data_IF_406756357206
#
_entry.id   IF_406756357206
#
_cell.length_a   1.000
_cell.length_b   1.000
_cell.length_c   1.000
_cell.angle_alpha   90.00
_cell.angle_beta   90.00
_cell.angle_gamma   90.00
#
_symmetry.space_group_name_H-M   'P 1'
#
loop_
_entity.id
_entity.type
_entity.pdbx_description
1 polymer ?
#
# COMPACT_ATOMS: atom_id res chain seq x y z
N UNK A 1 1.36 -18.74 -55.29
CA UNK A 1 1.96 -17.98 -55.51
C UNK A 1 2.69 -17.20 -54.74
N UNK A 2 4.15 -17.70 -54.26
CA UNK A 2 5.07 -16.64 -53.66
C UNK A 2 5.63 -15.75 -54.25
N UNK A 3 5.02 -14.36 -54.07
CA UNK A 3 6.00 -13.11 -53.89
C UNK A 3 7.12 -12.93 -53.33
N UNK A 4 7.70 -13.71 -54.64
CA UNK A 4 9.94 -12.97 -54.04
C UNK A 4 9.96 -11.96 -54.22
N UNK A 5 9.46 -10.64 -53.68
CA UNK A 5 10.04 -9.54 -53.96
C UNK A 5 11.01 -9.15 -53.66
N UNK A 6 11.79 -8.90 -54.62
CA UNK A 6 13.48 -8.61 -54.31
C UNK A 6 13.54 -7.40 -54.00
N UNK A 7 14.95 -7.31 -52.82
CA UNK A 7 15.12 -6.58 -52.22
C UNK A 7 16.30 -5.33 -53.30
N UNK A 8 16.45 -5.64 -54.05
CA UNK A 8 16.73 -4.37 -55.36
C UNK A 8 15.81 -3.26 -55.18
N UNK A 9 14.60 -3.71 -55.37
CA UNK A 9 13.76 -2.78 -56.92
C UNK A 9 12.98 -1.16 -55.24
N UNK A 10 13.57 -1.36 -54.29
CA UNK A 10 13.43 -0.45 -53.02
C UNK A 10 14.09 0.88 -53.01
N UNK A 11 13.31 1.67 -53.30
CA UNK A 11 14.23 2.81 -53.63
C UNK A 11 14.65 3.40 -51.49
N UNK A 12 15.72 4.29 -51.89
CA UNK A 12 16.27 4.98 -50.25
C UNK A 12 14.90 5.60 -49.68
N UNK A 13 13.84 6.27 -50.09
CA UNK A 13 13.24 6.39 -49.34
C UNK A 13 11.87 5.32 -48.96
N UNK A 14 12.11 4.15 -49.61
CA UNK A 14 11.13 3.00 -49.11
C UNK A 14 11.82 2.38 -48.06
N UNK A 15 13.42 1.89 -48.31
CA UNK A 15 14.44 1.79 -46.58
C UNK A 15 14.24 2.62 -45.89
N UNK A 16 13.94 3.93 -45.91
CA UNK A 16 13.95 4.87 -44.56
C UNK A 16 12.47 4.58 -44.10
N UNK A 17 11.63 4.67 -44.82
CA UNK A 17 10.24 4.00 -44.29
C UNK A 17 9.95 2.73 -42.92
N UNK A 18 10.81 1.68 -43.96
CA UNK A 18 10.58 0.72 -43.27
C UNK A 18 11.64 0.38 -41.63
N UNK A 19 12.94 1.07 -41.73
CA UNK A 19 13.44 1.75 -40.70
C UNK A 19 12.83 2.00 -39.81
N UNK A 20 12.22 2.82 -40.31
CA UNK A 20 11.41 3.95 -39.42
C UNK A 20 10.14 3.30 -38.49
N UNK A 21 9.84 2.35 -39.47
CA UNK A 21 8.63 1.57 -39.05
C UNK A 21 9.11 0.54 -37.87
N UNK A 22 10.27 -0.77 -38.32
CA UNK A 22 11.18 -1.15 -37.18
C UNK A 22 11.48 -0.27 -35.80
N UNK A 23 11.71 1.01 -35.96
CA UNK A 23 12.24 1.51 -34.52
C UNK A 23 11.31 1.81 -33.89
N UNK A 24 10.19 1.95 -34.55
CA UNK A 24 8.58 2.21 -33.87
C UNK A 24 8.55 0.99 -32.93
N UNK A 25 8.41 -0.35 -33.96
CA UNK A 25 7.93 -1.39 -33.01
C UNK A 25 8.91 -1.64 -32.35
N UNK A 26 9.97 -1.49 -32.40
CA UNK A 26 10.69 -2.30 -31.01
C UNK A 26 11.01 -1.19 -29.79
N UNK A 27 10.78 0.21 -29.99
CA UNK A 27 10.26 0.89 -29.21
C UNK A 27 9.49 0.63 -28.44
N UNK A 28 8.06 0.01 -28.95
CA UNK A 28 6.87 -0.12 -28.44
C UNK A 28 6.87 -1.63 -28.10
N UNK A 29 7.85 -2.76 -27.96
CA UNK A 29 8.01 -3.57 -28.16
C UNK A 29 8.70 -3.52 -26.24
N UNK A 30 9.82 -2.36 -26.38
CA UNK A 30 10.54 -2.63 -25.25
C UNK A 30 9.83 -1.44 -24.18
N UNK A 31 8.68 -0.96 -24.41
CA UNK A 31 7.51 -0.05 -23.71
C UNK A 31 6.77 -0.92 -22.72
N UNK A 32 6.29 -2.10 -23.53
CA UNK A 32 5.63 -3.25 -22.87
C UNK A 32 6.69 -4.26 -22.34
N UNK A 33 7.65 -4.91 -22.31
CA UNK A 33 8.39 -4.86 -21.76
C UNK A 33 8.50 -4.63 -20.00
N UNK A 34 9.49 -3.13 -20.50
CA UNK A 34 9.13 -2.37 -18.95
C UNK A 34 8.11 -2.84 -18.58
N UNK A 35 6.86 -2.18 -18.83
CA UNK A 35 6.20 -2.37 -18.00
C UNK A 35 5.42 -3.57 -17.43
N UNK A 36 5.92 -4.77 -18.38
CA UNK A 36 5.37 -6.03 -17.27
C UNK A 36 6.80 -6.66 -16.16
N UNK A 37 7.81 -5.95 -16.72
CA UNK A 37 8.82 -6.55 -15.74
C UNK A 37 8.67 -5.74 -13.99
N UNK A 38 8.16 -4.19 -14.39
CA UNK A 38 7.66 -3.67 -13.21
C UNK A 38 6.40 -4.44 -12.56
N UNK A 39 5.17 -4.53 -13.29
CA UNK A 39 4.35 -5.34 -12.62
C UNK A 39 4.50 -6.54 -11.79
N UNK A 40 5.34 -7.56 -12.78
CA UNK A 40 5.79 -8.60 -11.78
C UNK A 40 6.41 -8.26 -11.09
N UNK A 41 7.41 -7.30 -10.66
CA UNK A 41 8.49 -6.70 -9.32
C UNK A 41 7.32 -6.55 -8.63
N UNK A 42 6.51 -5.57 -8.93
CA UNK A 42 5.34 -5.46 -7.88
C UNK A 42 4.62 -6.26 -7.23
N UNK A 43 3.87 -7.34 -7.80
CA UNK A 43 2.90 -8.34 -7.72
C UNK A 43 3.88 -9.46 -6.66
N UNK A 44 5.62 -9.50 -7.16
CA UNK A 44 6.36 -10.51 -6.36
C UNK A 44 6.34 -9.76 -4.94
N UNK A 45 6.27 -8.45 -5.07
CA UNK A 45 7.27 -8.17 -3.95
C UNK A 45 5.73 -7.98 -2.67
N UNK A 46 4.50 -7.47 -3.35
CA UNK A 46 3.34 -7.76 -2.26
C UNK A 46 3.16 -9.34 -1.83
N UNK A 47 3.25 -10.19 -2.51
CA UNK A 47 3.34 -11.64 -1.97
C UNK A 47 4.30 -11.89 -1.20
N UNK A 48 5.52 -11.55 -1.37
CA UNK A 48 6.04 -11.89 0.10
C UNK A 48 6.11 -11.22 1.03
N UNK A 49 5.29 -9.83 0.86
CA UNK A 49 5.19 -9.35 2.16
C UNK A 49 3.59 -9.75 2.57
N UNK A 50 2.63 -10.49 1.73
CA UNK A 50 1.32 -10.94 2.53
C UNK A 50 1.82 -12.15 3.32
N UNK A 51 2.73 -13.30 2.33
CA UNK A 51 3.49 -14.42 3.02
C UNK A 51 3.98 -14.02 4.65
N UNK A 52 4.96 -12.48 4.67
CA UNK A 52 4.93 -12.55 5.80
C UNK A 52 3.97 -12.30 6.85
N UNK A 53 3.05 -11.11 6.45
CA UNK A 53 1.80 -10.82 7.32
C UNK A 53 1.07 -12.16 7.95
N UNK A 54 1.00 -13.19 7.60
CA UNK A 54 0.27 -14.21 7.41
C UNK A 54 1.16 -15.07 8.43
N UNK A 55 2.22 -15.02 8.11
CA UNK A 55 3.17 -15.94 8.95
C UNK A 55 3.76 -15.46 10.28
N UNK A 56 4.25 -14.29 10.30
CA UNK A 56 4.73 -13.53 11.17
C UNK A 56 4.55 -12.21 12.14
N UNK A 57 3.99 -11.38 11.13
CA UNK A 57 3.24 -10.29 11.67
C UNK A 57 1.90 -10.15 11.30
N UNK A 58 1.36 -11.41 12.00
CA UNK A 58 -0.54 -11.49 11.45
C UNK A 58 -1.25 -10.26 12.65
N UNK A 59 -1.51 -9.18 12.61
CA UNK A 59 -2.40 -8.12 13.41
C UNK A 59 -3.10 -8.37 14.14
N UNK A 60 -4.04 -9.36 13.97
CA UNK A 60 -4.99 -9.97 14.72
C UNK A 60 -4.46 -10.86 15.63
N UNK A 61 -3.49 -11.73 15.82
CA UNK A 61 -2.89 -12.60 16.82
C UNK A 61 -2.01 -11.66 17.80
N UNK A 62 -1.66 -10.59 17.16
CA UNK A 62 -0.75 -9.03 18.18
C UNK A 62 -1.69 -8.87 18.85
N UNK A 63 -2.84 -8.40 18.27
CA UNK A 63 -3.69 -6.99 18.97
C UNK A 63 -4.16 -7.96 20.42
N UNK A 64 -4.42 -9.65 19.94
CA UNK A 64 -4.60 -10.25 20.83
C UNK A 64 -4.10 -10.78 21.86
N UNK A 65 -2.75 -10.49 21.81
CA UNK A 65 -1.29 -11.17 22.83
C UNK A 65 -1.38 -10.00 23.85
N UNK A 66 -1.61 -8.17 23.17
CA UNK A 66 -1.30 -6.96 23.70
C UNK A 66 -2.45 -7.40 24.30
N UNK A 67 -3.95 -7.74 24.03
CA UNK A 67 -5.19 -7.06 25.27
C UNK A 67 -4.59 -8.19 26.05
N UNK A 68 -4.56 -10.01 26.16
CA UNK A 68 -4.34 -10.25 26.57
C UNK A 68 -3.14 -10.42 27.92
N UNK A 69 -1.64 -10.00 27.37
CA UNK A 69 -0.88 -10.76 28.03
C UNK A 69 0.09 -9.80 28.42
N UNK A 70 -0.20 -8.57 28.04
CA UNK A 70 1.12 -7.46 27.57
C UNK A 70 0.53 -6.17 27.94
N UNK A 71 -0.51 -5.63 28.14
CA UNK A 71 -1.07 -4.36 28.82
C UNK A 71 -1.29 -4.15 29.96
N UNK A 72 -0.73 -3.19 30.67
CA UNK A 72 -0.49 -2.82 32.05
C UNK A 72 -1.79 -2.46 32.55
N UNK A 73 -2.57 -1.60 32.05
CA UNK A 73 -3.81 -0.92 32.38
C UNK A 73 -4.82 -1.44 31.34
N UNK A 74 -5.71 -0.66 31.20
CA UNK A 74 -6.78 -0.59 30.18
C UNK A 74 -6.28 0.51 29.10
N UNK A 75 -5.46 1.09 29.44
CA UNK A 75 -5.12 2.56 27.84
C UNK A 75 -4.23 1.78 26.44
N UNK A 76 -5.26 1.83 25.65
CA UNK A 76 -5.04 1.95 23.85
C UNK A 76 -3.20 2.50 23.93
N UNK A 77 -2.26 2.20 24.53
CA UNK A 77 -0.91 2.97 24.44
C UNK A 77 -0.01 2.22 24.36
N UNK A 78 1.41 2.75 23.72
CA UNK A 78 2.45 2.16 23.35
C UNK A 78 3.19 1.99 24.92
N UNK A 79 3.11 3.28 25.70
CA UNK A 79 3.89 3.50 26.97
C UNK A 79 3.02 2.41 28.26
N UNK A 80 1.92 2.34 28.05
CA UNK A 80 1.31 1.09 29.37
C UNK A 80 1.36 -0.45 28.53
N UNK A 81 2.40 -0.65 27.97
CA UNK A 81 2.78 -1.98 27.36
C UNK A 81 3.82 -2.50 28.47
N UNK A 82 3.91 -3.48 28.61
CA UNK A 82 5.13 -4.61 29.43
C UNK A 82 6.10 -4.78 28.26
N UNK A 83 7.32 -4.56 28.80
CA UNK A 83 8.48 -4.45 27.76
C UNK A 83 8.93 -5.49 27.06
N UNK A 84 8.17 -6.65 26.88
CA UNK A 84 8.14 -7.86 25.91
C UNK A 84 6.99 -7.14 24.83
N UNK A 85 5.99 -6.68 25.21
CA UNK A 85 5.42 -5.97 24.46
C UNK A 85 5.65 -5.08 23.54
N UNK A 86 6.41 -3.94 24.26
CA UNK A 86 6.65 -3.23 23.63
C UNK A 86 7.93 -3.73 22.31
N UNK A 87 8.63 -5.00 22.37
CA UNK A 87 10.01 -5.31 21.82
C UNK A 87 8.49 -5.71 20.06
N UNK A 88 7.83 -6.77 20.74
CA UNK A 88 7.04 -7.30 19.86
C UNK A 88 6.11 -6.15 18.73
N UNK A 89 5.82 -4.89 19.33
CA UNK A 89 5.10 -4.39 18.70
C UNK A 89 6.15 -3.04 18.27
N UNK A 90 7.39 -2.76 18.34
CA UNK A 90 8.09 -2.36 17.38
C UNK A 90 8.72 -3.29 16.61
N UNK A 91 8.94 -4.31 16.59
CA UNK A 91 9.33 -5.14 15.26
C UNK A 91 8.34 -5.45 14.59
N UNK A 92 6.96 -5.27 14.68
CA UNK A 92 5.67 -4.91 13.90
C UNK A 92 6.15 -3.81 12.86
N UNK A 93 6.21 -2.51 13.73
CA UNK A 93 5.90 -1.34 13.29
C UNK A 93 7.34 -1.08 12.29
N UNK A 94 8.07 -1.55 12.82
CA UNK A 94 9.82 -1.84 11.88
C UNK A 94 9.21 -2.34 10.67
N UNK A 95 8.70 -3.80 10.12
CA UNK A 95 8.20 -4.27 9.54
C UNK A 95 7.79 -3.43 8.29
N UNK A 96 6.63 -2.61 8.80
CA UNK A 96 5.56 -1.59 7.87
C UNK A 96 6.10 -0.67 7.56
N UNK A 97 6.82 -0.03 8.52
CA UNK A 97 7.74 1.28 8.02
C UNK A 97 8.80 1.66 7.00
N UNK A 98 9.42 0.10 7.01
CA UNK A 98 10.08 0.11 5.38
C UNK A 98 9.06 -0.41 4.54
N UNK A 99 8.54 -1.39 4.28
CA UNK A 99 7.56 -1.93 3.59
C UNK A 99 6.73 -1.33 2.78
N UNK A 100 6.19 -0.66 3.71
CA UNK A 100 4.53 -0.08 3.19
C UNK A 100 4.98 0.98 1.98
N UNK A 101 6.08 2.00 2.12
CA UNK A 101 7.01 2.72 1.20
C UNK A 101 7.34 2.45 0.32
N UNK A 102 7.95 1.26 -0.04
CA UNK A 102 8.66 0.56 -0.83
C UNK A 102 7.15 -0.11 -2.00
N UNK A 103 6.30 -0.62 -1.00
CA UNK A 103 5.00 -1.39 -1.99
C UNK A 103 4.53 0.11 -2.76
N UNK A 104 4.38 1.45 -1.94
CA UNK A 104 4.02 2.26 -2.73
C UNK A 104 4.86 3.02 -3.97
N UNK A 105 6.18 2.86 -4.26
CA UNK A 105 6.80 3.56 -4.54
C UNK A 105 6.73 2.30 -6.06
N UNK A 106 7.44 0.66 -5.77
CA UNK A 106 6.44 0.47 -6.84
C UNK A 106 5.27 0.05 -7.46
N UNK A 107 4.01 0.16 -6.65
CA UNK A 107 3.15 0.56 -7.09
C UNK A 107 3.07 2.19 -8.37
N UNK A 108 3.85 2.45 -7.93
CA UNK A 108 4.01 4.12 -8.66
C UNK A 108 4.65 3.56 -10.10
N UNK A 109 5.58 2.54 -10.28
CA UNK A 109 6.14 2.38 -11.59
C UNK A 109 4.92 1.79 -12.64
N UNK A 110 4.08 1.43 -11.55
CA UNK A 110 2.91 0.35 -12.91
C UNK A 110 1.93 1.30 -13.03
N UNK A 111 1.27 1.84 -12.48
CA UNK A 111 0.57 3.37 -12.20
C UNK A 111 0.37 4.47 -12.90
N UNK A 112 -0.89 4.86 -13.53
CA UNK A 112 -0.96 5.95 -14.58
C UNK A 112 -0.08 7.24 -13.88
N UNK A 113 -0.31 7.70 -12.80
CA UNK A 113 0.56 8.61 -12.21
C UNK A 113 1.96 8.02 -11.71
N UNK A 114 2.68 8.06 -12.22
CA UNK A 114 4.12 7.40 -11.97
C UNK A 114 4.86 8.56 -10.65
N UNK A 115 4.35 9.57 -10.61
CA UNK A 115 4.88 10.69 -9.38
C UNK A 115 4.09 9.95 -8.03
N UNK A 116 3.16 9.66 -8.23
CA UNK A 116 2.27 9.50 -6.97
C UNK A 116 2.66 8.30 -6.44
N UNK A 117 4.06 8.68 -5.23
CA UNK A 117 5.27 7.49 -5.02
C UNK A 117 5.32 7.71 -3.55
N UNK A 118 4.72 8.36 -2.32
CA UNK A 118 5.12 8.74 -1.17
C UNK A 118 3.62 8.40 -0.28
N UNK A 119 3.94 7.90 0.29
CA UNK A 119 3.00 6.96 1.47
C UNK A 119 2.51 7.82 2.69
N UNK A 120 1.75 8.29 2.82
CA UNK A 120 1.26 9.21 4.03
C UNK A 120 -0.10 8.43 4.84
N UNK A 121 0.08 8.32 5.96
CA UNK A 121 -0.67 8.06 6.74
C UNK A 121 -1.63 8.64 7.51
N UNK A 122 -2.87 9.04 7.70
CA UNK A 122 -3.44 10.17 8.67
C UNK A 122 -4.35 10.15 9.54
N UNK A 123 -4.26 10.44 10.81
CA UNK A 123 -4.90 9.96 12.22
C UNK A 123 -5.55 11.34 11.69
N UNK A 124 -7.24 10.73 11.84
CA UNK A 124 -8.41 12.13 11.48
C UNK A 124 -8.82 11.83 12.95
N UNK A 125 -9.41 13.14 13.29
CA UNK A 125 -10.62 13.24 14.73
C UNK A 125 -12.00 13.35 14.06
N UNK A 126 -12.69 13.36 14.70
CA UNK A 126 -13.97 12.91 14.66
C UNK A 126 -14.94 13.81 13.25
N UNK A 127 -14.48 14.68 13.70
CA UNK A 127 -14.26 15.71 12.68
C UNK A 127 -13.83 16.29 10.73
N UNK A 128 -12.89 14.59 10.73
CA UNK A 128 -12.06 14.61 9.51
C UNK A 128 -11.06 15.57 9.36
N UNK A 129 -10.77 15.95 10.69
CA UNK A 129 -9.44 16.95 10.54
C UNK A 129 -8.03 16.15 11.06
N UNK A 130 -7.10 16.36 10.06
CA UNK A 130 -5.82 15.39 10.24
C UNK A 130 -4.94 16.11 11.40
N UNK A 131 -5.32 15.53 12.44
CA UNK A 131 -4.82 15.73 14.26
C UNK A 131 -3.15 15.47 13.82
N UNK A 132 -2.70 14.06 12.76
CA UNK A 132 -1.60 14.16 12.72
C UNK A 132 -1.38 13.45 11.48
N UNK A 133 0.29 13.34 11.21
CA UNK A 133 0.43 12.75 9.64
C UNK A 133 1.70 11.67 10.13
N UNK A 134 1.71 10.40 9.64
CA UNK A 134 2.66 9.68 9.49
C UNK A 134 3.58 9.71 8.28
N UNK A 135 4.64 9.71 7.82
CA UNK A 135 5.60 9.45 6.60
C UNK A 135 7.03 8.81 6.90
N UNK A 136 7.01 8.11 5.69
CA UNK A 136 8.87 7.21 5.47
C UNK A 136 9.80 7.75 6.54
N UNK A 137 10.40 9.55 6.61
CA UNK A 137 11.05 10.09 7.78
C UNK A 137 10.77 9.80 8.84
N UNK A 138 9.70 10.09 9.38
CA UNK A 138 8.95 9.91 10.75
C UNK A 138 9.82 8.48 11.68
N UNK A 139 9.88 7.56 11.00
CA UNK A 139 9.94 6.32 11.54
C UNK A 139 9.34 5.61 11.98
N UNK A 140 9.40 4.76 13.00
CA UNK A 140 8.67 3.84 13.82
C UNK A 140 8.47 4.93 15.04
N UNK A 141 9.68 5.79 15.32
CA UNK A 141 9.29 7.15 16.69
C UNK A 141 8.11 7.54 16.24
N UNK A 142 7.79 8.24 14.98
CA UNK A 142 6.53 8.58 14.61
C UNK A 142 5.12 8.01 14.74
N UNK A 143 5.28 7.22 14.85
CA UNK A 143 4.17 6.09 14.74
C UNK A 143 3.75 5.74 16.45
N UNK A 144 5.01 5.12 17.03
CA UNK A 144 4.94 5.58 18.32
C UNK A 144 4.53 6.52 19.58
N UNK A 145 4.75 7.75 18.51
CA UNK A 145 4.12 9.05 19.47
C UNK A 145 2.58 9.10 19.06
N UNK A 146 2.29 9.19 17.65
CA UNK A 146 1.09 8.88 17.51
C UNK A 146 -0.05 7.88 18.34
N UNK A 147 0.43 6.69 18.26
CA UNK A 147 -0.18 5.82 19.26
C UNK A 147 -0.44 6.22 20.65
N UNK A 148 -0.05 6.90 21.21
CA UNK A 148 0.48 7.33 22.77
C UNK A 148 -0.25 8.49 22.91
N UNK A 149 -0.34 9.25 21.81
CA UNK A 149 -0.63 10.65 22.27
C UNK A 149 -2.41 10.53 22.12
N UNK A 150 -2.75 9.77 20.90
CA UNK A 150 -4.21 9.21 20.23
C UNK A 150 -4.94 8.28 21.15
N UNK A 151 -3.64 7.49 21.57
CA UNK A 151 -4.64 5.55 22.34
C UNK A 151 -4.95 5.09 21.50
N UNK A 152 -4.46 4.81 20.08
CA UNK A 152 -4.40 4.40 19.06
C UNK A 152 -4.06 2.80 18.36
N UNK A 153 -3.28 2.17 19.30
CA UNK A 153 -2.22 1.12 19.81
C UNK A 153 -3.16 0.13 18.76
N UNK A 154 -4.23 -0.85 18.82
CA UNK A 154 -4.33 -1.68 18.72
C UNK A 154 -5.44 -1.02 17.53
N UNK A 155 -5.97 -0.17 17.50
CA UNK A 155 -6.52 0.02 15.97
C UNK A 155 -5.57 0.18 15.01
N UNK A 156 -4.38 0.66 15.26
CA UNK A 156 -3.01 0.72 14.57
C UNK A 156 -2.68 -0.42 13.92
N UNK A 157 -2.04 -0.99 14.45
CA UNK A 157 -2.00 -2.53 14.75
C UNK A 157 -2.91 -3.21 13.73
N UNK A 158 -4.62 -2.96 13.77
CA UNK A 158 -5.35 -3.66 12.80
C UNK A 158 -5.24 -2.99 11.62
N UNK A 159 -5.20 -1.83 11.87
CA UNK A 159 -5.36 -0.96 10.40
C UNK A 159 -4.01 -0.77 9.28
N UNK A 160 -2.52 -1.49 10.01
CA UNK A 160 -1.67 -1.94 8.95
C UNK A 160 -1.28 -3.37 8.67
N UNK A 161 -1.84 -3.92 9.41
CA UNK A 161 -2.69 -5.54 9.00
C UNK A 161 -2.82 -5.55 7.79
N UNK A 162 -4.58 -4.73 7.07
CA UNK A 162 -5.63 -4.63 6.04
C UNK A 162 -4.63 -3.76 5.06
N UNK A 163 -3.65 -2.97 5.42
CA UNK A 163 -2.97 -1.03 4.61
C UNK A 163 -2.96 -2.45 3.12
N UNK A 164 -1.74 -2.94 3.39
CA UNK A 164 -0.96 -3.72 2.03
C UNK A 164 -1.99 -4.16 0.90
N UNK A 165 -3.00 -4.49 1.49
CA UNK A 165 -4.01 -5.55 0.55
C UNK A 165 -4.56 -3.88 0.11
N UNK A 166 -5.42 -2.96 0.42
CA UNK A 166 -5.99 -2.03 0.24
C UNK A 166 -5.27 -1.16 -0.74
N UNK A 167 -3.78 -1.07 -0.42
CA UNK A 167 -2.86 -1.01 -1.26
C UNK A 167 -2.68 -1.12 -2.71
N UNK A 168 -2.92 -2.47 -2.19
CA UNK A 168 -2.63 -3.52 -3.41
C UNK A 168 -3.90 -3.54 -4.82
N UNK A 169 -4.71 -3.74 -3.81
CA UNK A 169 -6.39 -3.16 -4.83
C UNK A 169 -6.32 -1.92 -5.61
N UNK A 170 -6.01 -0.84 -4.62
CA UNK A 170 -6.35 0.23 -4.98
C UNK A 170 -7.85 0.77 -4.25
N UNK A 171 -7.88 0.01 -3.01
CA UNK A 171 -8.82 0.31 -2.93
C UNK A 171 -8.66 1.69 -1.51
N UNK A 172 -9.81 2.92 -1.43
CA UNK A 172 -9.65 3.96 -0.36
C UNK A 172 -9.51 2.84 1.36
N UNK A 173 -8.56 3.27 2.40
CA UNK A 173 -8.75 2.32 3.21
C UNK A 173 -9.24 3.50 4.58
N UNK A 174 -10.28 3.56 5.13
CA UNK A 174 -10.78 3.96 6.37
C UNK A 174 -11.08 2.69 7.96
N UNK A 175 -10.14 3.49 8.88
CA UNK A 175 -10.49 2.59 9.74
C UNK A 175 -10.68 3.67 10.95
N UNK A 176 -12.17 3.59 11.83
CA UNK A 176 -12.02 3.89 12.80
C UNK A 176 -12.13 3.57 14.31
N UNK A 177 -11.50 4.17 15.58
CA UNK A 177 -11.91 3.35 16.11
C UNK A 177 -12.92 3.46 16.82
N UNK A 178 -13.47 2.94 17.73
CA UNK A 178 -14.85 3.45 18.79
C UNK A 178 -15.02 3.77 19.55
N UNK A 179 -13.91 3.66 20.29
CA UNK A 179 -13.68 3.76 21.68
C UNK A 179 -13.00 5.42 21.88
N UNK A 180 -12.94 6.18 20.71
CA UNK A 180 -12.45 7.53 20.69
C UNK A 180 -12.36 7.86 19.68
N UNK A 181 -13.39 7.57 18.84
CA UNK A 181 -13.48 8.22 17.34
C UNK A 181 -12.71 9.13 16.45
N UNK A 182 -11.45 8.90 16.94
CA UNK A 182 -10.23 8.74 15.87
C UNK A 182 -10.18 7.58 14.29
N UNK A 183 -10.31 8.29 13.58
CA UNK A 183 -9.96 7.48 11.95
C UNK A 183 -8.60 7.41 11.58
N UNK A 184 -8.53 6.16 11.54
CA UNK A 184 -6.90 5.95 10.35
C UNK A 184 -7.63 6.33 8.92
N UNK A 185 -6.69 6.61 7.67
CA UNK A 185 -6.68 6.53 6.44
C UNK A 185 -5.24 6.97 6.48
N UNK A 186 -5.09 6.50 4.71
CA UNK A 186 -4.08 6.87 4.24
C UNK A 186 -4.10 7.42 2.79
N UNK A 187 -3.21 8.13 2.04
CA UNK A 187 -3.12 8.66 0.76
C UNK A 187 -1.97 8.46 0.50
N UNK A 188 -1.76 8.36 -0.83
CA UNK A 188 -0.86 8.19 -1.83
C UNK A 188 -0.67 9.53 -2.57
N UNK A 189 0.83 10.28 -2.14
CA UNK A 189 0.63 11.69 -2.49
C UNK A 189 2.22 11.57 -3.68
N UNK A 190 2.09 12.92 -4.21
CA UNK A 190 3.32 13.31 -4.82
C UNK A 190 4.36 13.63 -3.87
N UNK A 191 4.20 14.71 -3.37
CA UNK A 191 4.58 15.44 -1.82
C UNK A 191 4.23 15.41 -0.84
N UNK A 192 4.52 14.90 -0.24
CA UNK A 192 3.54 14.55 1.49
C UNK A 192 3.73 15.97 2.32
N UNK A 193 4.52 17.59 1.96
CA UNK A 193 4.13 18.92 2.23
C UNK A 193 2.79 19.14 1.52
N UNK A 194 2.11 18.61 0.67
CA UNK A 194 0.88 19.80 0.26
C UNK A 194 -0.39 18.69 0.46
N UNK A 195 -0.47 17.57 1.88
CA UNK A 195 -1.82 16.85 2.30
C UNK A 195 -2.84 18.20 2.59
N UNK A 196 -3.77 18.15 2.49
CA UNK A 196 -4.97 18.92 2.82
C UNK A 196 -5.32 18.94 4.59
N UNK A 197 -5.59 19.79 5.00
CA UNK A 197 -5.77 19.53 6.70
C UNK A 197 -7.21 18.58 6.80
N UNK A 198 -8.41 18.70 6.07
CA UNK A 198 -8.97 18.05 6.34
C UNK A 198 -9.55 17.43 5.23
N UNK A 199 -10.48 15.58 5.22
CA UNK A 199 -10.11 14.54 4.55
C UNK A 199 -11.23 14.04 4.53
N UNK A 200 -12.30 14.71 4.51
CA UNK A 200 -13.97 14.16 4.17
C UNK A 200 -14.06 12.59 3.52
N UNK A 201 -14.90 11.92 3.62
CA UNK A 201 -15.00 10.71 2.96
C UNK A 201 -15.42 11.29 1.46
N UNK A 202 -14.34 11.00 0.79
CA UNK A 202 -14.78 10.90 -0.65
C UNK A 202 -16.20 9.63 -1.48
N UNK A 203 -16.76 10.12 -1.89
CA UNK A 203 -17.70 9.44 -2.36
C UNK A 203 -16.85 8.25 -3.62
N UNK A 204 -17.09 6.98 -3.08
CA UNK A 204 -16.06 6.12 -4.24
C UNK A 204 -16.25 6.37 -5.71
N UNK A 205 -15.47 5.72 -6.40
CA UNK A 205 -15.58 6.38 -8.10
C UNK A 205 -16.09 4.48 -8.12
N UNK A 206 -16.85 4.42 -9.03
CA UNK A 206 -16.87 3.16 -9.65
C UNK A 206 -15.56 1.93 -9.80
N UNK A 207 -14.43 2.74 -9.85
CA UNK A 207 -12.88 2.06 -9.99
C UNK A 207 -12.64 1.28 -8.56
N UNK A 208 -12.95 2.58 -7.74
CA UNK A 208 -12.63 2.31 -6.27
C UNK A 208 -13.70 1.47 -5.46
N UNK A 209 -15.12 1.27 -6.21
CA UNK A 209 -16.19 0.04 -5.84
C UNK A 209 -15.49 -1.20 -6.35
N UNK A 210 -14.74 -0.87 -7.39
CA UNK A 210 -14.56 -2.73 -7.86
C UNK A 210 -13.35 -2.76 -7.11
N UNK A 211 -12.50 -1.98 -6.79
CA UNK A 211 -11.32 -2.29 -6.23
C UNK A 211 -11.90 -2.81 -4.42
N UNK A 212 -12.78 -2.21 -3.98
CA UNK A 212 -13.32 -2.56 -2.46
C UNK A 212 -13.72 -3.75 -2.40
N UNK A 213 -14.90 -4.14 -4.02
CA UNK A 213 -14.93 -5.71 -3.94
C UNK A 213 -14.06 -6.67 -4.25
N UNK A 214 -12.87 -6.51 -4.71
CA UNK A 214 -12.00 -7.06 -5.03
C UNK A 214 -11.47 -7.39 -3.41
N UNK A 215 -10.86 -6.58 -2.55
CA UNK A 215 -10.59 -6.47 -1.05
C UNK A 215 -11.26 -7.13 -0.55
N UNK A 216 -13.10 -7.42 -0.42
CA UNK A 216 -13.67 -8.13 0.10
C UNK A 216 -13.77 -9.82 -0.07
N UNK A 217 -13.69 -9.86 -1.39
CA UNK A 217 -13.40 -11.71 -1.93
C UNK A 217 -11.90 -11.77 -1.83
N UNK A 218 -10.93 -11.36 -1.37
CA UNK A 218 -9.84 -11.53 -1.53
C UNK A 218 -9.97 -11.67 0.11
N UNK A 219 -10.22 -11.03 0.96
CA UNK A 219 -10.83 -11.28 2.97
C UNK A 219 -11.67 -12.54 2.79
N UNK A 220 -12.61 -12.64 2.25
CA UNK A 220 -13.49 -14.07 1.81
C UNK A 220 -12.79 -15.27 1.91
N UNK A 221 -11.66 -15.19 0.77
CA UNK A 221 -11.06 -16.47 0.19
C UNK A 221 -10.25 -17.03 1.18
N UNK A 222 -9.57 -15.48 2.09
CA UNK A 222 -8.43 -15.97 3.31
C UNK A 222 -9.19 -16.68 4.07
N UNK A 223 -10.33 -16.18 4.75
CA UNK A 223 -10.74 -16.44 5.71
C UNK A 223 -11.55 -17.89 5.38
N UNK A 224 -11.98 -18.68 4.61
CA UNK A 224 -12.74 -19.85 4.15
C UNK A 224 -11.26 -20.85 4.33
N UNK A 225 -9.97 -20.95 4.05
CA UNK A 225 -8.49 -21.54 3.78
C UNK A 225 -8.16 -21.24 5.41
N UNK A 226 -8.48 -20.47 6.22
CA UNK A 226 -7.87 -20.36 7.60
C UNK A 226 -9.19 -21.65 8.18
N UNK A 227 -10.33 -21.67 8.21
CA UNK A 227 -11.65 -22.67 8.54
C UNK A 227 -11.45 -23.68 7.96
N UNK A 228 -10.64 -24.49 7.13
CA UNK A 228 -10.24 -25.68 6.52
C UNK A 228 -9.31 -26.65 6.89
#
# INVERSE_FOLDING_TARGET
>A
MVFLFSLSDFTIKEYAIILGVVIVVVVILAVFINKGKYAARYKNFYKRMDKALTKKYNGNILVEEIIKNYAIDQTNTFKSMRSKGRRKVVKYLEYYTKNLPELVLLKSFVSTDKNKSELVILFLDEMDKVVYRWDKRRKVKGLVKAVNKYQMLTPLVGYLFELPLHIFEGASYRFTNHDNDFSLSYDIVKNVKKIKRKQKPVKMTKAELKAQAKVEKAKAKKAKKTRR
#
